data_IF_641706926737
#
_entry.id   IF_641706926737
#
_cell.length_a   1.000
_cell.length_b   1.000
_cell.length_c   1.000
_cell.angle_alpha   90.00
_cell.angle_beta   90.00
_cell.angle_gamma   90.00
#
_symmetry.space_group_name_H-M   'P 1'
#
loop_
_entity.id
_entity.type
_entity.pdbx_description
1 polymer ?
#
# COMPACT_ATOMS: atom_id res chain seq x y z
N UNK A 1 34.67 -7.76 20.86
CA UNK A 1 33.76 -6.37 20.46
C UNK A 1 32.56 -6.98 19.60
N UNK A 2 31.24 -7.60 19.59
CA UNK A 2 30.58 -7.72 18.95
C UNK A 2 29.78 -6.41 18.19
N UNK A 3 29.77 -5.84 17.23
CA UNK A 3 29.44 -4.71 17.02
C UNK A 3 28.11 -5.41 16.27
N UNK A 4 26.69 -5.75 17.63
CA UNK A 4 25.68 -5.69 16.70
C UNK A 4 25.45 -4.60 15.68
N UNK A 5 25.07 -4.99 14.77
CA UNK A 5 25.04 -4.19 13.41
C UNK A 5 23.24 -4.12 13.51
N UNK A 6 22.71 -3.22 13.82
CA UNK A 6 20.83 -3.34 13.63
C UNK A 6 20.99 -3.17 12.54
N UNK A 7 20.38 -4.10 11.99
CA UNK A 7 20.43 -4.26 10.31
C UNK A 7 18.80 -3.46 10.13
N UNK A 8 19.01 -2.51 9.28
CA UNK A 8 18.07 -1.05 9.54
C UNK A 8 16.88 -1.83 8.80
N UNK A 9 15.81 -1.72 9.50
CA UNK A 9 14.49 -1.82 9.57
C UNK A 9 14.03 -1.57 8.34
N UNK A 10 13.07 -2.18 7.43
CA UNK A 10 11.96 -1.47 6.35
C UNK A 10 10.92 -0.46 7.53
N UNK A 11 10.82 0.71 6.66
CA UNK A 11 9.95 1.63 7.35
C UNK A 11 9.33 2.30 6.21
N UNK A 12 8.53 3.23 6.51
CA UNK A 12 7.77 4.58 5.81
C UNK A 12 8.53 5.67 6.34
N UNK A 13 8.82 6.72 5.37
CA UNK A 13 8.74 8.06 5.88
C UNK A 13 8.37 9.26 5.21
N UNK A 14 7.48 10.00 5.69
CA UNK A 14 6.86 11.16 4.93
C UNK A 14 7.43 12.16 4.16
N UNK A 15 7.30 12.73 3.32
CA UNK A 15 7.66 13.84 2.44
C UNK A 15 6.99 14.83 2.18
N UNK A 16 7.40 15.86 2.95
CA UNK A 16 6.07 17.18 1.89
C UNK A 16 6.30 16.98 0.82
N UNK A 17 6.02 17.15 -0.23
CA UNK A 17 6.40 17.73 -1.83
C UNK A 17 5.28 19.07 -1.82
N UNK A 18 4.58 19.37 -1.41
CA UNK A 18 3.56 21.08 -1.41
C UNK A 18 2.50 21.00 -0.64
N UNK A 19 1.29 21.96 -0.80
CA UNK A 19 0.28 22.16 0.28
C UNK A 19 -0.64 21.17 -0.41
N UNK A 20 -0.39 19.90 1.19
CA UNK A 20 -1.58 18.75 0.76
C UNK A 20 -1.18 17.70 0.03
N UNK A 21 -0.21 17.74 0.00
CA UNK A 21 1.13 16.74 -1.01
C UNK A 21 1.99 15.94 -0.56
N UNK A 22 1.89 14.61 -0.11
CA UNK A 22 3.07 14.40 0.54
C UNK A 22 3.32 12.91 -0.20
N UNK A 23 4.70 12.84 -0.19
CA UNK A 23 5.34 11.26 -0.92
C UNK A 23 5.23 10.32 0.53
N UNK A 24 4.87 9.60 0.50
CA UNK A 24 5.01 8.04 1.36
C UNK A 24 5.85 7.27 0.76
N UNK A 25 7.30 7.43 1.24
CA UNK A 25 8.45 6.69 0.85
C UNK A 25 8.52 5.23 1.62
N UNK A 26 8.22 4.33 1.12
CA UNK A 26 8.80 2.95 2.30
C UNK A 26 9.75 2.32 1.54
N UNK A 27 10.73 2.31 2.41
CA UNK A 27 12.35 1.85 2.45
C UNK A 27 12.48 0.67 2.70
N UNK A 28 13.45 0.02 2.10
CA UNK A 28 13.58 -1.47 2.21
C UNK A 28 14.95 -1.60 2.23
N UNK A 29 16.23 -1.47 3.15
CA UNK A 29 17.37 -1.19 2.92
C UNK A 29 18.17 -2.47 2.53
N UNK A 30 17.35 -3.66 3.20
CA UNK A 30 18.34 -5.02 3.28
C UNK A 30 17.66 -5.92 1.85
N UNK A 31 16.76 -5.47 0.85
CA UNK A 31 16.39 -6.11 0.05
C UNK A 31 17.18 -5.75 -0.98
N UNK A 32 18.28 -7.08 -1.39
CA UNK A 32 18.87 -6.95 -2.13
C UNK A 32 19.00 -7.38 -3.76
N UNK A 33 17.51 -7.60 -3.84
CA UNK A 33 17.06 -7.89 -4.93
C UNK A 33 15.52 -7.38 -5.78
N UNK A 34 15.99 -6.33 -6.87
CA UNK A 34 14.05 -5.99 -7.49
C UNK A 34 13.85 -6.53 -8.36
N UNK A 35 13.03 -6.84 -9.24
CA UNK A 35 12.80 -8.10 -10.21
C UNK A 35 14.29 -8.62 -10.91
N UNK A 36 14.77 -7.95 -11.87
CA UNK A 36 15.76 -8.84 -12.45
C UNK A 36 17.19 -8.15 -12.04
N UNK A 37 16.91 -7.05 -11.44
CA UNK A 37 18.18 -6.09 -10.26
C UNK A 37 18.68 -7.26 -9.28
N UNK A 38 19.82 -7.37 -9.25
CA UNK A 38 20.52 -7.90 -8.12
C UNK A 38 21.42 -7.20 -7.40
N UNK A 39 22.22 -7.54 -6.23
CA UNK A 39 22.84 -6.95 -5.68
C UNK A 39 23.06 -5.71 -5.35
N UNK A 40 21.67 -5.17 -4.93
CA UNK A 40 21.19 -3.83 -4.90
C UNK A 40 22.04 -3.06 -3.50
N UNK A 41 22.63 -2.62 -3.19
CA UNK A 41 23.57 -2.06 -2.20
C UNK A 41 23.05 -1.42 -1.17
N UNK A 42 21.87 -0.10 -1.49
CA UNK A 42 21.22 0.33 -0.84
C UNK A 42 19.72 -0.01 -1.02
N UNK A 43 19.47 -1.28 -0.85
CA UNK A 43 18.26 -1.97 -0.77
C UNK A 43 16.97 -1.18 -2.06
N UNK A 44 16.01 -1.41 -2.08
CA UNK A 44 14.75 -1.19 -2.52
C UNK A 44 13.99 0.34 -1.91
N UNK A 45 13.07 1.13 -2.88
CA UNK A 45 12.30 1.90 -2.01
C UNK A 45 10.54 1.65 -3.04
N UNK A 46 9.90 1.62 -2.46
CA UNK A 46 8.31 2.28 -2.79
C UNK A 46 7.91 3.56 -2.61
N UNK A 47 7.06 4.36 -3.71
CA UNK A 47 7.14 5.59 -3.53
C UNK A 47 5.33 5.52 -3.71
N UNK A 48 5.06 6.46 -2.84
CA UNK A 48 3.54 6.44 -2.66
C UNK A 48 3.25 7.89 -2.80
N UNK A 49 2.33 8.61 -3.67
CA UNK A 49 1.88 10.15 -3.45
C UNK A 49 0.46 10.07 -2.80
N UNK A 50 0.20 10.96 -1.51
CA UNK A 50 -1.21 10.92 -1.31
C UNK A 50 -1.28 13.24 -1.10
N UNK A 51 -2.27 12.70 -1.90
CA UNK A 51 -3.17 14.02 -2.07
C UNK A 51 -4.45 13.98 -0.70
N UNK A 52 -4.03 15.10 -0.23
CA UNK A 52 -4.95 15.16 1.26
C UNK A 52 -6.01 15.59 1.00
N UNK A 53 -7.62 14.96 1.73
CA UNK A 53 -8.64 15.58 1.07
C UNK A 53 -8.53 17.10 1.08
N UNK A 54 -9.93 17.90 0.60
CA UNK A 54 -10.50 19.56 0.95
C UNK A 54 -11.35 18.92 1.76
N UNK A 55 -12.60 20.15 1.78
CA UNK A 55 -13.34 20.40 2.69
C UNK A 55 -14.84 19.13 2.08
N UNK A 56 -14.71 18.97 0.80
CA UNK A 56 -15.63 17.97 -0.33
C UNK A 56 -15.06 17.33 -1.32
N UNK A 57 -13.73 16.87 -1.04
CA UNK A 57 -13.00 16.16 -2.33
C UNK A 57 -11.94 15.13 -0.87
N UNK A 58 -12.48 13.69 -1.54
CA UNK A 58 -11.70 12.70 -1.01
C UNK A 58 -10.17 12.90 -1.05
N UNK A 59 -9.61 12.22 -0.74
CA UNK A 59 -8.14 11.73 -0.33
C UNK A 59 -8.00 11.21 -1.55
N UNK A 60 -6.75 11.15 -2.07
CA UNK A 60 -6.21 10.33 -3.39
C UNK A 60 -4.86 9.59 -2.84
N UNK A 61 -4.86 8.32 -3.16
CA UNK A 61 -3.49 7.80 -3.08
C UNK A 61 -3.08 7.28 -4.01
N UNK A 62 -1.97 7.59 -4.66
CA UNK A 62 -1.03 7.32 -6.17
C UNK A 62 -0.54 5.92 -5.47
N UNK A 63 -0.75 5.04 -6.71
CA UNK A 63 0.44 3.89 -6.31
C UNK A 63 0.97 3.34 -4.67
N UNK A 64 -0.05 2.97 -4.13
CA UNK A 64 0.48 2.32 -3.01
C UNK A 64 1.37 1.05 -3.21
N UNK A 65 1.90 0.67 -2.01
CA UNK A 65 3.40 -0.13 -2.52
C UNK A 65 2.63 -2.06 -1.77
N UNK A 66 3.19 -2.53 -2.06
CA UNK A 66 2.89 -4.28 -1.52
C UNK A 66 2.52 -4.25 -0.37
N UNK A 67 2.36 -5.31 0.09
CA UNK A 67 1.93 -6.08 1.52
C UNK A 67 3.49 -5.75 2.09
N UNK A 68 4.61 -6.55 1.67
CA UNK A 68 5.48 -6.90 2.41
C UNK A 68 5.78 -5.30 3.46
N UNK A 69 5.37 -4.04 2.80
CA UNK A 69 5.04 -2.37 3.56
C UNK A 69 3.85 -2.35 4.58
N UNK A 70 2.80 -3.46 4.41
CA UNK A 70 1.56 -2.93 5.43
C UNK A 70 2.06 -2.43 6.67
N UNK A 71 2.87 -3.54 7.47
CA UNK A 71 2.77 -2.96 8.36
C UNK A 71 3.27 -1.54 9.37
N UNK A 72 4.44 -1.22 7.94
CA UNK A 72 5.12 0.34 8.47
C UNK A 72 4.40 1.11 7.54
N UNK A 73 3.50 0.86 6.28
CA UNK A 73 3.00 1.63 5.27
C UNK A 73 1.53 2.24 5.87
N UNK A 74 0.49 1.54 6.64
CA UNK A 74 -0.57 1.72 6.64
C UNK A 74 -0.84 2.38 7.77
N UNK A 75 -0.10 2.53 9.07
CA UNK A 75 0.23 3.30 10.10
C UNK A 75 0.17 4.60 9.62
N UNK A 76 1.18 4.88 9.11
CA UNK A 76 1.81 6.03 8.60
C UNK A 76 0.94 7.15 7.86
N UNK A 77 0.26 6.47 6.52
CA UNK A 77 -1.01 6.50 6.13
C UNK A 77 -2.39 6.86 6.75
N UNK A 78 -2.78 6.47 7.84
CA UNK A 78 -3.51 6.49 9.10
C UNK A 78 -3.18 8.19 9.82
N UNK A 79 -2.18 8.45 10.18
CA UNK A 79 -1.63 9.35 10.58
C UNK A 79 -2.23 10.84 9.55
N UNK A 80 -2.21 10.76 8.51
CA UNK A 80 -2.60 11.94 7.28
C UNK A 80 -4.03 11.58 7.00
N UNK A 81 -4.79 10.91 6.76
CA UNK A 81 -6.35 10.67 6.91
C UNK A 81 -6.91 10.73 8.10
N UNK A 82 -8.16 11.60 8.37
CA UNK A 82 -8.85 11.92 9.47
C UNK A 82 -9.59 10.89 10.05
N UNK A 83 -9.99 9.89 9.52
CA UNK A 83 -10.74 8.84 9.89
C UNK A 83 -11.04 8.20 8.85
N UNK A 84 -11.44 6.68 9.33
CA UNK A 84 -11.61 5.23 8.80
C UNK A 84 -12.97 5.67 7.86
N UNK A 85 -13.67 7.12 8.04
CA UNK A 85 -14.92 7.50 7.22
C UNK A 85 -14.59 7.89 6.00
N UNK A 86 -13.43 8.84 6.08
CA UNK A 86 -12.98 9.71 5.11
C UNK A 86 -13.24 9.06 3.36
N UNK A 87 -13.23 9.45 2.52
CA UNK A 87 -13.21 9.07 1.61
C UNK A 87 -12.12 8.99 0.97
N UNK A 88 -11.58 7.60 0.51
CA UNK A 88 -10.33 7.22 -0.20
C UNK A 88 -10.28 7.04 -1.70
N UNK A 89 -9.71 7.42 -2.72
CA UNK A 89 -9.20 7.00 -3.82
C UNK A 89 -7.96 6.64 -3.82
N UNK A 90 -7.84 5.33 -4.62
CA UNK A 90 -6.67 4.58 -4.88
C UNK A 90 -6.45 4.23 -6.23
N UNK A 91 -4.55 5.45 -6.87
CA UNK A 91 -4.88 4.52 -8.34
C UNK A 91 -3.93 3.91 -8.25
N UNK A 92 -4.26 2.76 -9.03
CA UNK A 92 -3.40 1.39 -9.15
C UNK A 92 -2.91 1.46 -10.15
N UNK A 93 -1.28 2.18 -10.30
CA UNK A 93 -0.85 1.69 -11.57
C UNK A 93 0.03 0.72 -12.18
N UNK A 94 0.05 -0.38 -11.19
CA UNK A 94 0.49 -1.62 -11.25
C UNK A 94 -0.39 -2.87 -10.38
N UNK A 95 -0.72 -3.59 -10.92
CA UNK A 95 -1.79 -4.69 -10.37
C UNK A 95 -0.74 -6.17 -10.00
N UNK A 96 -0.15 -6.54 -8.88
CA UNK A 96 0.03 -7.76 -8.49
C UNK A 96 -0.75 -8.07 -7.17
N UNK A 97 -0.44 -9.46 -7.50
CA UNK A 97 -1.39 -10.14 -5.61
C UNK A 97 -0.16 -9.80 -4.81
N UNK A 98 0.88 -9.12 -4.37
CA UNK A 98 1.09 -8.80 -3.29
C UNK A 98 0.86 -7.17 -3.14
N UNK A 99 0.46 -6.28 -3.97
CA UNK A 99 -0.39 -4.63 -4.17
C UNK A 99 -1.64 -5.21 -3.46
N UNK A 100 -2.79 -6.41 -3.97
CA UNK A 100 -3.70 -6.56 -3.91
C UNK A 100 -3.82 -7.03 -2.46
N UNK A 101 -3.14 -7.60 -2.22
CA UNK A 101 -3.00 -7.93 -0.48
C UNK A 101 -3.46 -6.76 -0.10
N UNK A 102 -2.34 -5.80 -0.06
CA UNK A 102 -2.46 -4.40 0.52
C UNK A 102 -3.75 -3.74 0.32
N UNK A 103 -3.91 -3.45 -0.55
CA UNK A 103 -5.65 -2.54 -1.14
C UNK A 103 -6.51 -3.50 -0.48
N UNK A 104 -6.53 -4.84 0.05
CA UNK A 104 -7.59 -5.75 0.59
C UNK A 104 -7.45 -4.88 2.51
N UNK A 105 -6.02 -4.79 2.73
CA UNK A 105 -6.09 -3.83 3.99
C UNK A 105 -6.57 -3.00 4.47
N UNK A 106 -6.61 -2.10 3.02
CA UNK A 106 -7.65 -0.82 2.93
C UNK A 106 -8.60 -0.61 2.94
N UNK A 107 -9.01 -1.61 2.47
CA UNK A 107 -10.62 -1.74 2.19
C UNK A 107 -11.26 -2.37 3.49
N UNK A 108 -10.37 -3.05 4.28
CA UNK A 108 -11.07 -3.75 5.98
C UNK A 108 -11.08 -2.46 6.42
N UNK A 109 -9.97 -1.07 5.88
CA UNK A 109 -10.07 -0.45 7.13
C UNK A 109 -11.04 0.89 7.00
N UNK A 110 -10.80 1.11 5.14
CA UNK A 110 -11.61 2.49 5.10
C UNK A 110 -13.11 1.84 3.88
N UNK A 111 -14.35 2.10 5.08
CA UNK A 111 -15.25 1.84 4.76
C UNK A 111 -15.70 2.96 2.75
N UNK A 112 -14.93 3.88 2.81
CA UNK A 112 -15.44 4.87 1.57
C UNK A 112 -14.28 4.64 0.47
N UNK A 113 -13.43 3.75 0.29
CA UNK A 113 -12.73 3.23 -0.47
C UNK A 113 -12.85 3.15 -1.97
N UNK A 114 -12.38 3.51 -2.48
CA UNK A 114 -12.93 3.42 -4.13
C UNK A 114 -11.69 3.27 -4.82
N UNK A 115 -11.53 2.37 -5.80
CA UNK A 115 -10.22 1.80 -6.80
C UNK A 115 -10.34 2.16 -8.03
N UNK A 116 -9.28 3.34 -8.93
CA UNK A 116 -9.05 3.67 -10.14
C UNK A 116 -7.95 3.04 -10.56
N UNK A 117 -8.27 2.14 -12.04
CA UNK A 117 -7.04 1.43 -12.31
C UNK A 117 -7.28 1.58 -14.34
N UNK A 118 -6.53 0.80 -14.95
CA UNK A 118 -6.96 0.76 -16.17
C UNK A 118 -7.88 -0.30 -16.32
N UNK A 119 -8.60 -0.12 -17.77
CA UNK A 119 -9.33 -1.48 -18.29
C UNK A 119 -9.00 -3.01 -17.71
N UNK A 120 -7.60 -2.63 -18.41
CA UNK A 120 -6.49 -4.35 -18.06
C UNK A 120 -6.45 -4.85 -16.55
N UNK A 121 -6.02 -3.49 -16.24
CA UNK A 121 -5.96 -3.65 -14.23
C UNK A 121 -6.59 -3.80 -13.62
N UNK A 122 -8.28 -3.47 -14.01
CA UNK A 122 -9.17 -3.26 -13.34
C UNK A 122 -9.61 -5.36 -13.69
N UNK A 123 -9.24 -5.69 -14.50
CA UNK A 123 -10.20 -7.37 -14.95
C UNK A 123 -8.60 -8.13 -14.41
N UNK A 124 -7.08 -7.43 -14.00
CA UNK A 124 -6.63 -8.48 -13.43
C UNK A 124 -6.85 -8.23 -11.99
N UNK A 125 -7.07 -7.12 -11.27
CA UNK A 125 -7.46 -7.01 -9.84
C UNK A 125 -8.45 -7.55 -9.55
N UNK A 126 -9.57 -7.81 -10.07
CA UNK A 126 -11.03 -8.49 -10.29
C UNK A 126 -10.91 -9.97 -10.09
N UNK A 127 -9.73 -10.90 -11.13
CA UNK A 127 -9.19 -11.95 -10.62
C UNK A 127 -8.64 -12.03 -9.48
N UNK A 128 -7.48 -11.48 -9.21
CA UNK A 128 -6.66 -11.56 -7.92
C UNK A 128 -7.62 -11.15 -6.68
N UNK A 129 -8.63 -10.25 -6.86
CA UNK A 129 -9.57 -10.22 -5.53
C UNK A 129 -10.28 -11.44 -5.08
N UNK A 130 -10.73 -12.43 -6.07
CA UNK A 130 -11.40 -13.86 -5.82
C UNK A 130 -10.24 -14.61 -4.91
N UNK A 131 -9.37 -14.49 -5.26
CA UNK A 131 -8.42 -15.51 -4.85
C UNK A 131 -7.97 -15.81 -3.69
N UNK A 132 -9.18 -16.93 -3.36
CA UNK A 132 -7.88 -16.83 -1.00
C UNK A 132 -7.05 -16.84 -1.05
N UNK A 133 -6.48 -16.28 -0.56
CA UNK A 133 -5.24 -16.76 0.48
C UNK A 133 -5.70 -17.86 1.32
N UNK A 134 -4.95 -19.08 1.47
CA UNK A 134 -5.83 -20.20 2.03
C UNK A 134 -5.52 -19.59 3.68
N UNK A 135 -6.82 -19.98 3.94
CA UNK A 135 -7.02 -19.65 5.54
C UNK A 135 -5.64 -20.21 6.32
N UNK A 136 -5.52 -20.55 7.74
CA UNK A 136 -4.86 -21.27 8.21
C UNK A 136 -5.99 -22.25 8.76
N UNK A 137 -5.85 -23.37 8.81
CA UNK A 137 -6.56 -24.43 9.47
C UNK A 137 -7.66 -23.98 10.29
N UNK A 138 -8.86 -23.90 10.53
CA UNK A 138 -9.52 -23.56 11.36
C UNK A 138 -10.42 -21.99 11.18
N UNK A 139 -9.87 -21.43 10.77
CA UNK A 139 -10.10 -19.87 10.76
C UNK A 139 -10.80 -19.48 8.78
N UNK A 140 -12.15 -19.17 8.81
CA UNK A 140 -13.46 -18.54 7.79
C UNK A 140 -12.86 -16.74 7.75
N UNK A 141 -11.75 -16.81 6.97
CA UNK A 141 -11.47 -15.08 6.58
C UNK A 141 -12.56 -14.91 5.82
N UNK A 142 -13.30 -13.71 5.86
CA UNK A 142 -14.44 -12.96 5.20
C UNK A 142 -13.65 -12.07 4.81
N UNK A 143 -13.36 -11.85 2.94
CA UNK A 143 -12.58 -10.94 2.34
C UNK A 143 -13.58 -9.81 2.41
N UNK A 144 -13.20 -8.59 2.34
CA UNK A 144 -13.74 -7.51 2.30
C UNK A 144 -14.23 -7.68 0.64
N UNK A 145 -15.66 -7.06 0.10
CA UNK A 145 -15.80 -6.71 -1.12
C UNK A 145 -14.38 -5.67 -1.94
N UNK A 146 -15.29 -6.26 -3.10
CA UNK A 146 -14.08 -5.88 -4.03
C UNK A 146 -14.43 -4.20 -4.01
N UNK A 147 -14.32 -2.97 -3.80
CA UNK A 147 -14.53 -2.13 -3.66
C UNK A 147 -14.86 -1.48 -5.39
N UNK A 148 -15.37 -0.16 -5.15
CA UNK A 148 -16.20 0.43 -6.50
C UNK A 148 -14.61 0.57 -7.29
N UNK A 149 -14.31 0.24 -8.85
CA UNK A 149 -13.99 0.26 -10.07
C UNK A 149 -14.31 1.17 -11.02
#
# INVERSE_FOLDING_TARGET
MSVSTIAAERRTIQLAIDTGVIALRGLSPQRSRFELEYALERGSTANSVLFAAGDVEPAVLVHPPGAAYSSVFLPVLAEQLADADQALLVVVGHVNPNRVALLRDLAERYSKLELIASNAGAKVLAELWTQRKPAPPGQEVEQPPLPDL
#
